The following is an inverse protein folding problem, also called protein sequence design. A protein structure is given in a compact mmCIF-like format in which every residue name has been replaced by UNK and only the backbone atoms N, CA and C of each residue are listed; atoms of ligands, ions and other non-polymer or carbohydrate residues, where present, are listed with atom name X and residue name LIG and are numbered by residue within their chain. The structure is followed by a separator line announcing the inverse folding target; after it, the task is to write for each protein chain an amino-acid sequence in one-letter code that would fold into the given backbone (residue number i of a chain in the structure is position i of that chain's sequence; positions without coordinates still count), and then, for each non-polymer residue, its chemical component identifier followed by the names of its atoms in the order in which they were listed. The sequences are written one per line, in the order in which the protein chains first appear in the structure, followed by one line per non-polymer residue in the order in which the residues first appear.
data_IF_385162863446
#
_entry.id   IF_385162863446
#
_cell.length_a   1.000
_cell.length_b   1.000
_cell.length_c   1.000
_cell.angle_alpha   90.00
_cell.angle_beta   90.00
_cell.angle_gamma   90.00
#
_symmetry.space_group_name_H-M   'P 1'
#
loop_
_entity.id
_entity.type
_entity.pdbx_description
1 polymer ?
#
# COMPACT_ATOMS: atom_id res chain seq x y z
N UNK A 1 16.50 -0.79 -2.21
CA UNK A 1 15.63 -0.06 -3.09
C UNK A 1 14.80 0.57 -2.07
N UNK A 2 13.97 1.74 -2.30
CA UNK A 2 13.23 2.48 -1.45
C UNK A 2 11.85 2.12 -1.67
N UNK A 3 10.97 2.49 -1.09
CA UNK A 3 9.60 2.83 -1.04
C UNK A 3 9.12 3.09 -0.14
N UNK A 4 8.20 4.63 -0.76
CA UNK A 4 6.98 5.11 -0.06
C UNK A 4 5.79 5.04 -0.42
N UNK A 5 5.53 6.27 0.11
CA UNK A 5 4.21 6.46 -0.18
C UNK A 5 3.94 7.75 0.00
N UNK A 6 3.09 8.39 -0.54
CA UNK A 6 2.02 9.74 -0.44
C UNK A 6 1.22 10.35 -0.75
N UNK A 7 -0.13 11.41 -0.23
CA UNK A 7 -1.04 11.77 -0.21
C UNK A 7 -0.90 13.30 -0.63
N UNK A 8 -2.11 14.03 -0.99
CA UNK A 8 -1.90 15.46 -1.43
C UNK A 8 -1.87 16.09 -0.01
N UNK A 9 -2.31 15.58 1.34
CA UNK A 9 -1.75 15.95 2.45
C UNK A 9 -0.42 16.07 3.03
N UNK A 10 0.22 15.40 2.56
CA UNK A 10 1.61 14.66 3.18
C UNK A 10 2.78 13.40 2.50
N UNK A 11 3.96 14.34 2.17
CA UNK A 11 4.79 13.20 2.15
C UNK A 11 4.80 11.82 3.40
N UNK A 12 5.00 10.40 3.24
CA UNK A 12 5.13 9.72 4.14
C UNK A 12 6.35 9.18 4.37
N UNK A 13 6.49 8.16 5.06
CA UNK A 13 8.24 7.50 5.67
C UNK A 13 8.70 6.70 4.53
N UNK A 14 10.00 6.92 4.16
CA UNK A 14 9.90 6.24 2.46
C UNK A 14 11.09 5.04 3.94
N UNK A 15 10.64 3.57 3.46
CA UNK A 15 11.19 2.45 3.94
C UNK A 15 12.56 1.95 3.02
N UNK A 16 13.48 1.70 3.48
CA UNK A 16 14.52 1.10 3.21
C UNK A 16 14.19 -0.53 2.87
N UNK A 17 14.34 -0.69 1.36
CA UNK A 17 13.95 -2.28 0.98
C UNK A 17 15.72 -2.81 1.26
N UNK A 18 16.32 -3.40 1.50
CA UNK A 18 17.74 -3.60 1.23
C UNK A 18 18.09 -4.79 0.34
N UNK A 19 16.49 -5.93 0.43
CA UNK A 19 16.65 -6.91 -0.71
C UNK A 19 15.30 -6.48 -2.19
N UNK A 20 15.28 -7.47 -3.34
CA UNK A 20 14.57 -7.31 -3.77
C UNK A 20 12.92 -7.92 -3.00
N UNK A 21 11.76 -6.57 -3.35
CA UNK A 21 10.65 -6.96 -2.86
C UNK A 21 9.99 -8.19 -3.11
N UNK A 22 9.70 -8.88 -2.03
CA UNK A 22 8.47 -9.98 -2.47
C UNK A 22 7.34 -9.14 -1.50
N UNK A 23 6.43 -10.44 -2.00
CA UNK A 23 5.28 -10.05 -1.20
C UNK A 23 4.82 -9.63 0.10
N UNK A 24 5.53 -10.80 0.45
CA UNK A 24 5.28 -10.92 2.55
C UNK A 24 6.45 -9.45 2.55
N UNK A 25 7.59 -9.21 2.09
CA UNK A 25 7.75 -7.89 2.50
C UNK A 25 7.38 -6.67 2.58
N UNK A 26 6.11 -6.77 1.43
CA UNK A 26 5.09 -5.39 1.06
C UNK A 26 3.90 -5.57 1.93
N UNK A 27 3.71 -6.93 2.18
CA UNK A 27 2.81 -7.11 3.11
C UNK A 27 2.90 -6.52 4.57
N UNK A 28 4.38 -6.74 4.71
CA UNK A 28 4.32 -5.99 6.26
C UNK A 28 4.60 -4.29 5.98
N UNK A 29 5.52 -3.80 5.07
CA UNK A 29 5.02 -2.40 4.42
C UNK A 29 3.50 -2.10 4.88
N UNK A 30 2.86 -2.68 4.15
CA UNK A 30 1.09 -2.30 4.28
C UNK A 30 0.56 -2.46 5.27
N UNK A 31 1.20 -3.24 6.19
CA UNK A 31 0.61 -3.64 7.48
C UNK A 31 0.81 -2.35 8.62
N UNK A 32 2.26 -1.38 8.15
CA UNK A 32 2.65 -0.40 8.83
C UNK A 32 2.27 1.12 8.43
N UNK A 33 1.01 0.98 7.20
CA UNK A 33 0.61 2.12 6.74
C UNK A 33 -0.91 2.57 7.16
N UNK A 34 -1.46 1.80 8.20
CA UNK A 34 -2.68 1.95 8.83
C UNK A 34 -3.12 3.86 9.16
N UNK A 35 -1.63 3.69 10.46
CA UNK A 35 -1.90 5.13 10.87
C UNK A 35 -1.95 6.03 9.96
N UNK A 36 -0.87 6.22 9.00
CA UNK A 36 -1.02 7.04 8.15
C UNK A 36 -2.46 6.97 7.28
N UNK A 37 -3.13 6.47 6.89
CA UNK A 37 -4.51 6.13 5.91
C UNK A 37 -5.45 6.29 6.83
N UNK A 38 -5.65 6.82 8.30
CA UNK A 38 -6.19 6.86 9.32
C UNK A 38 -6.26 8.33 9.49
N UNK A 39 -4.89 8.68 9.52
CA UNK A 39 -4.86 10.36 9.81
C UNK A 39 -4.97 11.32 8.56
N UNK A 40 -4.62 10.61 6.87
CA UNK A 40 -5.03 11.14 5.67
C UNK A 40 -6.68 11.56 5.66
N UNK A 41 -7.04 10.26 5.82
CA UNK A 41 -8.42 9.84 5.09
C UNK A 41 -9.42 9.21 6.62
N UNK A 42 -9.34 10.44 7.56
CA UNK A 42 -10.12 9.76 8.80
C UNK A 42 -11.74 9.43 8.80
N UNK A 43 -12.28 9.78 7.65
CA UNK A 43 -13.65 8.93 7.36
C UNK A 43 -13.66 8.27 6.17
N UNK A 44 -12.93 7.38 6.14
CA UNK A 44 -12.26 6.22 5.47
C UNK A 44 -12.56 6.38 3.41
N UNK A 45 -12.24 7.98 3.30
CA UNK A 45 -12.38 7.81 2.02
C UNK A 45 -10.77 7.82 1.04
N UNK A 46 -10.14 7.13 2.00
CA UNK A 46 -8.86 6.97 1.42
C UNK A 46 -9.24 6.13 0.37
N UNK A 47 -8.18 6.38 -0.80
CA UNK A 47 -7.97 5.78 -2.51
C UNK A 47 -6.33 5.07 -2.34
N UNK A 48 -6.33 4.16 -2.36
CA UNK A 48 -4.47 3.59 -2.30
C UNK A 48 -4.35 2.85 -3.66
N UNK A 49 -3.58 2.80 -4.20
CA UNK A 49 -2.56 2.64 -5.77
C UNK A 49 -1.34 2.60 -5.40
N UNK A 50 -1.45 1.63 -6.39
CA UNK A 50 -0.09 0.84 -6.65
C UNK A 50 0.25 0.46 -8.19
N UNK A 51 0.96 -0.17 -8.37
CA UNK A 51 1.07 -0.81 -9.69
C UNK A 51 0.98 -2.03 -9.82
N UNK A 52 0.88 -2.69 -11.29
CA UNK A 52 0.63 -4.03 -11.63
C UNK A 52 1.97 -5.37 -11.17
N UNK A 53 2.99 -4.64 -10.28
CA UNK A 53 4.07 -5.65 -9.95
C UNK A 53 3.77 -6.83 -9.42
N UNK A 54 4.62 -7.98 -9.36
CA UNK A 54 4.47 -9.49 -9.53
C UNK A 54 3.89 -9.19 -7.38
N UNK A 55 4.75 -8.45 -6.70
CA UNK A 55 4.48 -8.55 -5.41
C UNK A 55 2.99 -8.18 -5.28
N UNK A 56 3.05 -6.77 -5.86
CA UNK A 56 1.57 -6.32 -5.62
C UNK A 56 0.18 -7.05 -5.79
N UNK A 57 0.31 -7.82 -6.74
CA UNK A 57 -0.60 -8.74 -7.29
C UNK A 57 -0.32 -10.49 -6.78
N UNK A 58 0.74 -10.66 -6.07
CA UNK A 58 0.41 -11.62 -5.09
C UNK A 58 -0.57 -11.59 -4.17
N UNK A 59 -1.13 -13.35 -4.74
CA UNK A 59 -2.43 -13.38 -4.24
C UNK A 59 -2.41 -12.91 -2.32
N UNK A 60 -1.58 -13.62 -1.66
CA UNK A 60 -1.58 -13.03 0.02
C UNK A 60 -1.70 -11.17 0.02
N UNK A 61 -1.09 -10.61 -0.30
CA UNK A 61 -1.10 -8.80 -0.74
C UNK A 61 -2.91 -8.50 -1.10
N UNK A 62 -3.48 -9.07 -2.09
CA UNK A 62 -4.65 -9.26 -2.48
C UNK A 62 -5.97 -9.53 -1.07
N UNK A 63 -5.58 -10.46 -0.90
CA UNK A 63 -6.68 -10.75 0.40
C UNK A 63 -6.15 -10.25 1.70
N UNK A 64 -5.07 -9.61 1.86
CA UNK A 64 -4.97 -8.53 2.72
C UNK A 64 -5.84 -7.29 2.45
N UNK A 65 -5.53 -6.40 1.32
CA UNK A 65 -6.04 -5.46 0.72
C UNK A 65 -8.13 -5.71 1.10
N UNK A 66 -8.29 -6.68 0.42
CA UNK A 66 -9.59 -7.07 0.63
C UNK A 66 -10.19 -7.38 2.42
N UNK A 67 -9.36 -7.83 3.24
CA UNK A 67 -9.69 -7.70 5.00
C UNK A 67 -9.61 -6.06 5.27
N UNK A 68 -8.85 -5.47 4.40
CA UNK A 68 -8.44 -3.92 5.01
C UNK A 68 -9.65 -3.08 4.22
N UNK A 69 -10.95 -3.44 3.14
CA UNK A 69 -11.46 -2.93 2.21
C UNK A 69 -11.74 -1.41 2.67
N UNK A 70 -11.84 -1.73 4.13
CA UNK A 70 -12.55 0.55 4.70
C UNK A 70 -11.47 0.99 4.94
N UNK A 71 -10.35 0.37 5.14
CA UNK A 71 -9.42 1.53 5.32
C UNK A 71 -8.52 1.75 4.02
N UNK A 72 -8.53 1.05 3.47
CA UNK A 72 -7.57 0.84 1.95
C UNK A 72 -8.98 0.56 0.91
N UNK A 73 -9.23 1.11 -0.05
CA UNK A 73 -9.63 0.80 -1.07
C UNK A 73 -8.94 1.05 -2.29
N UNK A 74 -8.13 -0.15 -2.19
CA UNK A 74 -7.47 0.04 -3.53
C UNK A 74 -8.05 -0.28 -4.86
N UNK A 75 -7.72 0.78 -6.05
CA UNK A 75 -7.87 1.01 -7.61
C UNK A 75 -7.05 0.00 -8.22
N UNK A 76 -7.57 -0.24 -9.78
CA UNK A 76 -6.88 -1.21 -10.99
C UNK A 76 -5.94 -0.32 -11.11
N UNK A 77 -4.76 -0.63 -11.42
CA UNK A 77 -3.71 -0.19 -12.27
C UNK A 77 -3.59 -0.54 -13.62
N UNK A 78 -4.39 0.35 -14.57
CA UNK A 78 -4.26 0.42 -16.29
C UNK A 78 -2.34 -0.70 -16.51
N UNK A 79 -2.64 -1.45 -17.15
CA UNK A 79 -1.34 -2.36 -17.49
C UNK A 79 -0.59 -1.05 -18.59
N UNK A 80 0.86 -1.44 -18.40
CA UNK A 80 1.94 -0.58 -19.21
C UNK A 80 2.13 -1.32 -20.88
#
# INVERSE_FOLDING_TARGET
MLWGMFSWAALRPVVVVEQTMKAANYLNIADQLHPYMAFDFPIGNGIFQQDNAPCHKARIVLKWFEQHTYEFHLISWPPN
#
